data_IF_108834227827
#
_entry.id   IF_108834227827
#
_cell.length_a   1.000
_cell.length_b   1.000
_cell.length_c   1.000
_cell.angle_alpha   90.00
_cell.angle_beta   90.00
_cell.angle_gamma   90.00
#
_symmetry.space_group_name_H-M   'P 1'
#
loop_
_entity.id
_entity.type
_entity.pdbx_description
1 polymer ?
#
# COMPACT_ATOMS: atom_id res chain seq x y z
N UNK A 1 4.66 6.37 18.08
CA UNK A 1 5.32 6.70 17.06
C UNK A 1 6.66 6.34 16.35
N UNK A 2 6.87 5.26 15.65
CA UNK A 2 8.23 5.03 15.69
C UNK A 2 8.46 4.23 13.92
N UNK A 3 9.30 4.42 13.73
CA UNK A 3 9.80 3.36 12.11
C UNK A 3 9.61 1.90 12.80
N UNK A 4 9.01 1.43 12.09
CA UNK A 4 9.15 -0.50 12.26
C UNK A 4 9.91 -0.88 10.91
N UNK A 5 10.38 -2.29 11.42
CA UNK A 5 10.34 -3.32 10.21
C UNK A 5 9.11 -3.61 9.80
N UNK A 6 9.52 -3.60 8.27
CA UNK A 6 8.20 -3.84 7.08
C UNK A 6 8.98 -5.41 6.71
N UNK A 7 7.82 -5.94 7.02
CA UNK A 7 8.08 -7.93 6.53
C UNK A 7 8.27 -7.77 4.98
N UNK A 8 9.45 -8.68 4.43
CA UNK A 8 9.61 -8.86 3.28
C UNK A 8 8.86 -10.49 2.85
N UNK A 9 8.71 -10.40 1.50
CA UNK A 9 8.37 -11.37 0.71
C UNK A 9 8.74 -13.11 1.30
N UNK A 10 8.40 -13.39 1.91
CA UNK A 10 8.46 -15.11 2.18
C UNK A 10 8.70 -15.22 3.78
N UNK A 11 8.11 -13.98 4.47
CA UNK A 11 7.30 -14.03 6.21
C UNK A 11 5.97 -14.37 5.70
N UNK A 12 5.52 -15.62 6.76
CA UNK A 12 3.88 -15.64 6.09
C UNK A 12 2.90 -14.91 6.78
N UNK A 13 3.32 -14.46 7.36
CA UNK A 13 2.13 -12.78 8.07
C UNK A 13 1.86 -12.15 6.85
N UNK A 14 2.64 -11.93 6.19
CA UNK A 14 2.02 -10.82 4.54
C UNK A 14 1.11 -11.82 4.48
N UNK A 15 0.77 -12.89 4.56
CA UNK A 15 -0.39 -13.90 3.34
C UNK A 15 -1.22 -13.73 4.78
N UNK A 16 -1.51 -13.68 6.09
CA UNK A 16 -2.43 -13.75 6.63
C UNK A 16 -3.66 -12.52 6.66
N UNK A 17 -5.12 -13.00 6.09
CA UNK A 17 -6.36 -11.52 6.25
C UNK A 17 -6.11 -11.03 7.44
N UNK A 18 -6.01 -9.54 6.94
CA UNK A 18 -6.40 -8.83 8.45
C UNK A 18 -7.62 -9.06 9.44
N UNK A 19 -8.14 -8.74 10.22
CA UNK A 19 -9.39 -8.87 11.09
C UNK A 19 -9.85 -7.76 11.29
N UNK A 20 -11.19 -7.83 11.39
CA UNK A 20 -12.43 -6.23 11.69
C UNK A 20 -11.65 -5.77 12.91
N UNK A 21 -11.21 -4.06 12.95
CA UNK A 21 -10.91 -3.76 13.56
C UNK A 21 -12.53 -3.08 14.97
N UNK A 22 -12.47 -3.07 16.13
CA UNK A 22 -13.37 -2.82 16.90
C UNK A 22 -13.78 -2.11 17.81
N UNK A 23 -12.01 -1.76 18.15
CA UNK A 23 -11.83 -0.85 19.50
C UNK A 23 -10.90 0.65 18.67
N UNK A 24 -11.26 1.26 18.63
CA UNK A 24 -11.05 2.77 18.05
C UNK A 24 -10.10 3.62 18.97
N UNK A 25 -9.40 2.89 19.67
CA UNK A 25 -8.75 3.87 21.23
C UNK A 25 -6.98 4.14 20.38
N UNK A 26 -6.31 3.80 21.87
CA UNK A 26 -4.76 3.74 21.96
C UNK A 26 -4.43 3.52 20.64
N UNK A 27 -4.58 1.90 21.20
CA UNK A 27 -3.71 1.03 20.31
C UNK A 27 -3.85 0.95 18.48
N UNK A 28 -5.11 1.60 17.90
CA UNK A 28 -5.31 1.79 16.71
C UNK A 28 -4.48 3.10 16.75
N UNK A 29 -4.73 4.38 17.56
CA UNK A 29 -3.77 5.14 17.03
C UNK A 29 -2.56 5.30 16.59
N UNK A 30 -1.65 4.38 17.63
CA UNK A 30 -0.36 4.01 17.68
C UNK A 30 0.19 3.34 16.43
N UNK A 31 -0.86 2.40 16.10
CA UNK A 31 -0.82 1.56 14.76
C UNK A 31 -1.00 2.76 13.68
N UNK A 32 -1.48 3.34 13.60
CA UNK A 32 -2.06 4.05 12.10
C UNK A 32 -0.71 5.32 12.05
N UNK A 33 -0.11 5.34 13.49
CA UNK A 33 0.68 6.62 13.30
C UNK A 33 2.00 5.69 13.19
N UNK A 34 2.22 4.69 13.34
CA UNK A 34 3.43 3.66 13.34
C UNK A 34 3.10 3.26 11.51
N UNK A 35 2.51 3.05 11.57
CA UNK A 35 2.10 2.67 9.63
C UNK A 35 2.84 4.40 8.83
N UNK A 36 2.13 5.54 9.29
CA UNK A 36 2.71 6.98 8.66
C UNK A 36 3.64 6.85 8.55
N UNK A 37 4.85 6.68 10.17
CA UNK A 37 6.10 7.24 9.66
C UNK A 37 6.67 6.32 9.16
N UNK A 38 6.49 4.83 9.29
CA UNK A 38 7.32 3.86 8.44
C UNK A 38 6.97 4.04 7.36
N UNK A 39 5.89 4.01 6.50
CA UNK A 39 5.28 4.63 5.26
C UNK A 39 6.92 5.65 4.44
N UNK A 40 6.53 7.23 5.06
CA UNK A 40 7.19 8.11 5.16
C UNK A 40 8.68 7.22 5.29
N UNK A 41 9.31 7.08 5.53
CA UNK A 41 10.44 6.85 6.11
C UNK A 41 11.21 6.33 4.76
N UNK A 42 10.22 4.57 4.34
CA UNK A 42 10.33 4.17 3.15
C UNK A 42 10.95 4.72 1.96
N UNK A 43 10.49 5.56 1.64
CA UNK A 43 9.22 6.67 1.14
C UNK A 43 8.12 5.49 0.16
N UNK A 44 7.33 5.42 0.85
CA UNK A 44 6.32 4.52 -0.18
C UNK A 44 4.85 5.78 -0.01
N UNK A 45 3.86 5.03 -0.89
CA UNK A 45 2.65 5.78 -0.84
C UNK A 45 1.46 5.14 -0.54
N UNK A 46 2.17 3.81 0.82
CA UNK A 46 1.02 3.27 1.39
C UNK A 46 1.90 2.06 2.20
N UNK A 47 1.26 1.93 3.30
CA UNK A 47 1.26 0.66 4.23
C UNK A 47 0.51 0.12 4.80
N UNK A 48 0.55 -1.21 4.68
CA UNK A 48 -0.91 -2.04 5.45
C UNK A 48 -0.43 -2.95 6.51
N UNK A 49 -1.10 -2.95 7.53
CA UNK A 49 -1.12 -3.48 8.89
C UNK A 49 0.06 -4.64 8.88
N UNK A 50 -0.63 -6.03 8.31
CA UNK A 50 -0.01 -6.78 7.68
C UNK A 50 1.47 -6.68 7.45
N UNK A 51 2.00 -5.44 6.90
CA UNK A 51 3.61 -5.41 6.87
C UNK A 51 4.17 -5.51 7.74
N UNK A 52 3.55 -4.53 8.98
CA UNK A 52 4.55 -4.53 10.11
C UNK A 52 4.36 -5.93 10.81
N UNK A 53 3.22 -6.94 10.59
CA UNK A 53 3.01 -8.14 11.44
C UNK A 53 1.62 -8.43 12.28
N UNK A 54 0.99 -7.44 12.11
CA UNK A 54 -0.35 -6.69 12.48
C UNK A 54 -1.14 -7.38 11.49
N UNK A 55 -2.27 -8.22 11.71
CA UNK A 55 -3.08 -9.29 11.43
C UNK A 55 -5.06 -8.25 11.26
N UNK A 56 -4.88 -6.64 11.07
CA UNK A 56 -5.96 -6.09 11.43
C UNK A 56 -6.08 -5.41 10.12
N UNK A 57 -7.15 -5.08 10.32
CA UNK A 57 -7.82 -4.34 8.50
C UNK A 57 -7.41 -3.10 8.55
N UNK A 58 -6.24 -2.52 8.42
CA UNK A 58 -6.33 -0.89 8.65
C UNK A 58 -4.95 -1.04 7.92
N UNK A 59 -4.99 0.26 6.80
CA UNK A 59 -3.84 0.75 6.16
C UNK A 59 -4.12 2.24 5.89
N UNK A 60 -2.58 2.87 5.43
CA UNK A 60 -2.77 4.34 5.26
C UNK A 60 -2.25 3.92 3.73
N UNK A 61 -2.76 5.69 3.05
CA UNK A 61 -2.23 5.42 1.47
C UNK A 61 -1.98 7.59 1.94
N UNK A 62 -0.68 7.35 1.33
CA UNK A 62 -0.47 9.02 0.92
C UNK A 62 0.04 9.30 -0.04
N UNK A 63 -0.19 10.31 -1.18
CA UNK A 63 0.04 10.82 -2.54
C UNK A 63 -0.72 11.86 -2.82
N UNK A 64 -0.23 12.94 -3.80
CA UNK A 64 -0.86 14.16 -4.23
C UNK A 64 -1.26 14.98 -3.74
N UNK A 65 -0.62 14.91 -2.24
CA UNK A 65 -1.36 16.00 -1.17
C UNK A 65 -2.37 15.27 -0.78
N UNK A 66 -2.81 14.33 -0.35
CA UNK A 66 -3.74 13.42 0.08
C UNK A 66 -3.18 12.29 1.02
N UNK A 67 -3.98 12.31 2.46
CA UNK A 67 -3.77 11.23 3.14
C UNK A 67 -5.08 10.53 3.31
N UNK A 68 -5.05 9.39 3.54
CA UNK A 68 -6.22 8.54 4.20
C UNK A 68 -5.66 7.87 5.04
N UNK A 69 -6.10 7.29 6.60
CA UNK A 69 -6.28 6.34 7.20
C UNK A 69 -7.42 5.62 6.96
N UNK A 70 -7.41 4.19 6.80
CA UNK A 70 -8.01 3.56 6.18
C UNK A 70 -8.28 2.15 7.26
N UNK A 71 -9.34 2.25 8.13
CA UNK A 71 -10.01 1.38 8.70
C UNK A 71 -11.01 0.46 8.39
N UNK A 72 -11.07 -0.96 8.50
CA UNK A 72 -12.18 -1.39 7.83
C UNK A 72 -12.63 -1.32 6.42
N UNK A 73 -11.49 -0.66 5.23
CA UNK A 73 -11.98 0.01 3.99
C UNK A 73 -12.93 -1.63 3.37
N UNK A 74 -13.39 -0.91 2.37
CA UNK A 74 -13.81 -1.85 1.29
C UNK A 74 -14.11 -0.98 0.31
N UNK A 75 -13.78 -1.72 -0.93
CA UNK A 75 -14.17 -1.06 -2.60
C UNK A 75 -15.78 -1.41 -2.85
N UNK A 76 -16.75 -0.39 -2.97
CA UNK A 76 -18.43 -0.60 -2.92
C UNK A 76 -18.74 -0.05 -4.36
N UNK A 77 -17.81 0.51 -5.12
CA UNK A 77 -17.85 0.53 -6.55
C UNK A 77 -16.90 1.14 -7.19
N UNK A 78 -16.47 0.41 -8.45
CA UNK A 78 -15.27 0.54 -9.49
C UNK A 78 -15.68 0.63 -10.82
N UNK A 79 -15.04 1.45 -11.81
CA UNK A 79 -14.82 1.78 -13.11
C UNK A 79 -13.62 1.58 -14.18
N UNK A 80 -13.52 1.32 -15.30
CA UNK A 80 -12.19 1.34 -15.69
C UNK A 80 -10.90 0.23 -15.68
N UNK A 81 -10.28 0.23 -16.43
CA UNK A 81 -9.02 -0.07 -16.28
C UNK A 81 -7.42 0.87 -16.16
N UNK A 82 -6.86 0.72 -15.65
CA UNK A 82 -5.20 1.26 -15.95
C UNK A 82 -3.81 -0.01 -15.72
N UNK A 83 -3.23 0.19 -16.34
CA UNK A 83 -2.17 -0.78 -16.63
C UNK A 83 -0.57 0.18 -16.46
N UNK A 84 -0.02 0.31 -15.43
CA UNK A 84 0.89 0.78 -14.72
C UNK A 84 2.16 -0.03 -14.27
N UNK A 85 3.41 0.38 -14.10
CA UNK A 85 4.50 -0.29 -13.00
C UNK A 85 3.89 -0.07 -11.41
N UNK A 86 3.89 -1.16 -11.10
CA UNK A 86 3.54 -1.42 -9.48
C UNK A 86 4.71 -1.92 -8.94
N UNK A 87 5.14 -1.30 -7.56
CA UNK A 87 6.23 -2.17 -6.89
C UNK A 87 5.45 -2.02 -5.29
N UNK A 88 5.99 -2.86 -4.21
CA UNK A 88 5.57 -3.34 -3.34
C UNK A 88 7.07 -3.42 -2.08
N UNK A 89 6.76 -2.44 -0.81
CA UNK A 89 7.82 -2.66 -0.25
C UNK A 89 8.40 -3.81 0.82
N UNK A 90 7.35 -4.42 0.80
CA UNK A 90 7.46 -6.25 0.89
C UNK A 90 8.29 -6.88 -0.60
N UNK A 91 8.49 -6.45 -1.19
CA UNK A 91 9.58 -7.02 -2.28
C UNK A 91 10.56 -5.90 -2.74
N UNK A 92 11.58 -5.47 -2.05
CA UNK A 92 12.42 -4.46 -2.64
C UNK A 92 13.02 -5.12 -3.92
N UNK A 93 13.25 -3.94 -4.63
CA UNK A 93 14.04 -4.38 -5.74
C UNK A 93 13.41 -5.31 -6.97
N UNK A 94 11.68 -4.75 -7.43
CA UNK A 94 11.51 -5.26 -8.21
C UNK A 94 10.26 -4.34 -8.49
N UNK A 95 9.64 -4.36 -9.84
CA UNK A 95 8.26 -4.01 -10.04
C UNK A 95 7.86 -4.88 -11.49
N UNK A 96 6.37 -5.17 -11.30
CA UNK A 96 5.64 -5.23 -12.76
C UNK A 96 4.61 -4.63 -13.01
N UNK A 97 4.14 -5.02 -14.13
CA UNK A 97 3.03 -4.12 -14.76
C UNK A 97 1.95 -4.77 -14.09
N UNK A 98 1.20 -4.29 -13.68
CA UNK A 98 -0.11 -4.48 -13.55
C UNK A 98 -1.46 -4.00 -13.44
N UNK A 99 -2.71 -4.27 -14.45
CA UNK A 99 -3.30 -3.93 -14.42
C UNK A 99 -4.69 -3.57 -13.55
N UNK A 100 -5.08 -2.36 -12.32
CA UNK A 100 -6.03 -1.80 -11.92
C UNK A 100 -7.64 -0.97 -12.62
N UNK A 101 -7.91 -1.04 -11.50
CA UNK A 101 -9.31 -0.22 -11.53
C UNK A 101 -8.56 1.23 -11.73
N UNK A 102 -9.21 1.93 -12.61
CA UNK A 102 -8.39 3.14 -12.68
C UNK A 102 -9.46 4.19 -11.81
N UNK A 103 -10.74 3.93 -11.50
CA UNK A 103 -11.73 4.96 -10.50
C UNK A 103 -12.25 3.53 -9.72
N UNK A 104 -11.93 4.05 -8.01
CA UNK A 104 -12.98 3.02 -6.91
C UNK A 104 -13.24 3.99 -5.88
N UNK A 105 -14.78 3.93 -5.69
CA UNK A 105 -15.45 4.39 -4.60
C UNK A 105 -15.34 3.37 -3.22
N UNK A 106 -14.69 3.95 -2.04
CA UNK A 106 -14.30 3.47 -0.88
C UNK A 106 -15.19 3.98 0.14
N UNK A 107 -15.39 2.45 1.06
CA UNK A 107 -15.75 3.04 2.53
C UNK A 107 -15.13 2.44 3.45
N UNK A 108 -14.64 3.29 4.78
CA UNK A 108 -13.74 3.20 5.33
C UNK A 108 -14.09 3.83 6.14
N UNK A 109 -13.81 3.51 8.02
CA UNK A 109 -13.60 4.41 8.80
C UNK A 109 -12.61 4.95 9.56
N UNK A 110 -12.64 6.54 9.74
CA UNK A 110 -11.61 7.06 10.87
C UNK A 110 -11.26 6.12 11.94
N UNK A 111 -9.84 7.08 12.45
CA UNK A 111 -9.42 6.18 13.94
C UNK A 111 -10.20 6.58 14.79
N UNK A 112 -11.48 6.88 15.01
CA UNK A 112 -12.25 7.52 15.79
C UNK A 112 -13.34 6.34 15.56
N UNK A 113 -13.60 5.48 14.28
CA UNK A 113 -14.62 4.47 14.21
C UNK A 113 -15.86 5.33 13.06
N UNK A 114 -15.86 6.64 12.80
CA UNK A 114 -16.51 7.11 12.10
C UNK A 114 -16.77 6.84 10.57
N UNK A 115 -17.67 6.47 10.01
CA UNK A 115 -17.66 6.13 8.25
C UNK A 115 -17.55 7.32 7.83
N UNK A 116 -16.53 7.09 6.65
CA UNK A 116 -16.36 8.33 5.12
C UNK A 116 -16.44 7.51 4.09
N UNK A 117 -17.07 7.82 2.77
CA UNK A 117 -16.90 7.71 1.42
C UNK A 117 -15.40 8.29 0.85
N UNK A 118 -15.07 7.86 0.22
CA UNK A 118 -13.87 8.51 -1.24
C UNK A 118 -14.21 7.96 -2.30
N UNK A 119 -14.11 8.74 -3.32
CA UNK A 119 -13.43 7.88 -4.33
C UNK A 119 -12.31 8.60 -5.06
N UNK A 120 -11.17 8.16 -5.66
CA UNK A 120 -10.10 8.21 -6.43
C UNK A 120 -9.96 7.10 -7.69
N UNK A 121 -8.89 8.36 -8.89
CA UNK A 121 -8.78 7.50 -9.85
C UNK A 121 -7.11 7.50 -9.74
N UNK A 122 -6.92 6.69 -11.01
CA UNK A 122 -5.06 6.86 -11.29
C UNK A 122 -4.22 5.93 -10.50
N UNK A 123 -3.20 7.07 -10.18
CA UNK A 123 -2.17 6.79 -9.08
C UNK A 123 -3.25 6.13 -7.56
N UNK A 124 -3.59 7.27 -7.09
CA UNK A 124 -3.86 7.11 -5.67
C UNK A 124 -5.23 5.69 -5.80
N UNK A 125 -6.20 5.33 -6.97
CA UNK A 125 -6.70 4.01 -7.12
C UNK A 125 -5.77 3.01 -6.39
N UNK A 126 -5.06 3.24 -7.48
CA UNK A 126 -3.63 2.04 -7.35
C UNK A 126 -3.42 1.80 -6.15
N UNK A 127 -2.81 2.35 -5.47
CA UNK A 127 -2.51 2.47 -4.24
C UNK A 127 -3.32 1.89 -3.40
N UNK A 128 -4.17 2.63 -3.41
CA UNK A 128 -5.63 2.22 -2.45
C UNK A 128 -6.38 0.90 -2.49
N UNK A 129 -5.76 0.24 -3.90
CA UNK A 129 -6.36 -1.21 -4.37
C UNK A 129 -4.94 -2.55 -3.59
N UNK A 130 -4.22 -1.42 -3.75
CA UNK A 130 -2.85 -2.15 -3.33
C UNK A 130 -2.62 -3.05 -1.92
N UNK A 131 -2.69 -1.86 -1.20
CA UNK A 131 -3.38 -1.97 0.23
C UNK A 131 -4.96 -2.64 0.50
N UNK A 132 -5.15 -2.91 0.06
CA UNK A 132 -6.87 -3.49 -0.07
C UNK A 132 -6.09 -5.22 0.12
N UNK A 133 -5.69 -5.29 -0.46
CA UNK A 133 -5.15 -6.57 -1.67
C UNK A 133 -3.95 -7.12 0.01
N UNK A 134 -3.50 -6.40 0.82
CA UNK A 134 -2.35 -6.69 1.55
C UNK A 134 -3.51 -7.05 2.62
N UNK A 135 -4.31 -6.17 2.88
CA UNK A 135 -5.41 -6.66 4.23
C UNK A 135 -6.26 -7.85 4.05
N UNK A 136 -5.93 -8.66 2.35
CA UNK A 136 -6.44 -10.04 2.59
C UNK A 136 -5.80 -11.15 2.06
N UNK A 137 -4.47 -10.58 2.40
CA UNK A 137 -3.50 -11.67 2.64
C UNK A 137 -2.92 -11.57 0.78
N UNK A 138 -3.05 -11.08 0.02
CA UNK A 138 -2.55 -11.19 -1.32
C UNK A 138 -1.50 -9.81 -1.62
N UNK A 139 -0.33 -10.47 -2.46
CA UNK A 139 0.71 -9.20 -2.85
C UNK A 139 0.01 -9.18 -4.99
N UNK A 140 0.90 -8.05 -5.24
CA UNK A 140 0.58 -7.70 -6.58
C UNK A 140 1.42 -8.70 -7.70
N UNK A 141 2.51 -9.83 -7.01
CA UNK A 141 2.89 -10.49 -7.64
C UNK A 141 2.08 -11.55 -8.14
N UNK A 142 0.71 -11.94 -6.91
CA UNK A 142 -0.39 -12.61 -7.70
C UNK A 142 -1.30 -12.83 -9.01
N UNK A 143 -1.12 -11.53 -9.62
CA UNK A 143 -1.68 -11.25 -10.49
C UNK A 143 -0.63 -11.75 -11.81
N UNK A 144 0.41 -11.75 -11.68
CA UNK A 144 1.46 -12.16 -12.50
C UNK A 144 1.43 -13.86 -12.97
N UNK A 145 1.55 -14.50 -13.80
CA UNK A 145 1.91 -15.67 -15.11
C UNK A 145 2.99 -16.17 -14.46
N UNK A 146 3.40 -15.84 -14.32
CA UNK A 146 5.32 -15.98 -14.08
C UNK A 146 6.08 -15.15 -13.33
N UNK A 147 6.67 -15.09 -12.46
CA UNK A 147 7.83 -14.31 -11.86
C UNK A 147 8.92 -14.15 -12.51
N UNK A 148 9.20 -14.42 -14.04
CA UNK A 148 9.80 -13.96 -14.97
C UNK A 148 9.40 -12.56 -15.22
N UNK A 149 8.02 -11.61 -15.16
CA UNK A 149 7.28 -10.33 -15.48
C UNK A 149 8.01 -9.81 -14.46
N UNK A 150 8.73 -10.21 -13.18
CA UNK A 150 9.44 -8.89 -12.48
C UNK A 150 10.16 -8.51 -13.22
N UNK A 151 10.41 -6.98 -12.97
CA UNK A 151 11.36 -6.36 -13.67
C UNK A 151 12.06 -5.35 -12.37
N UNK A 152 13.63 -6.37 -12.45
CA UNK A 152 14.76 -5.38 -11.60
C UNK A 152 14.85 -4.30 -11.79
N UNK A 153 14.89 -3.37 -10.56
CA UNK A 153 15.30 -1.91 -10.04
C UNK A 153 16.60 -1.73 -10.00
N UNK A 154 17.35 -1.27 -10.30
CA UNK A 154 18.52 -1.05 -10.07
C UNK A 154 19.03 0.68 -9.61
N UNK A 155 18.87 0.98 -8.31
CA UNK A 155 19.56 1.64 -7.91
C UNK A 155 21.10 2.29 -8.43
N UNK A 156 21.79 2.78 -9.03
CA UNK A 156 23.05 3.14 -9.39
C UNK A 156 23.91 3.87 -8.49
N UNK A 157 24.65 4.08 -7.28
CA UNK A 157 25.39 4.98 -6.58
C UNK A 157 25.63 6.26 -7.21
N UNK A 158 25.66 6.79 -7.70
CA UNK A 158 25.76 8.33 -8.02
C UNK A 158 24.37 9.04 -8.85
N UNK A 159 23.68 8.50 -8.48
CA UNK A 159 22.59 9.27 -9.63
C UNK A 159 22.05 9.58 -8.41
N UNK A 160 21.62 9.87 -7.28
CA UNK A 160 21.44 10.98 -6.30
C UNK A 160 20.66 12.60 -6.70
N UNK A 161 21.12 13.23 -7.75
CA UNK A 161 20.95 13.74 -8.04
C UNK A 161 20.38 14.46 -9.73
N UNK A 162 20.78 13.45 -10.18
CA UNK A 162 19.58 12.97 -10.99
C UNK A 162 18.40 12.20 -10.69
N UNK A 163 17.55 13.22 -10.27
CA UNK A 163 16.05 12.90 -10.15
C UNK A 163 15.93 12.16 -11.57
N UNK A 164 16.50 10.76 -11.62
CA UNK A 164 16.00 9.75 -12.60
C UNK A 164 14.26 9.60 -12.64
N UNK A 165 13.63 10.43 -13.77
CA UNK A 165 11.95 10.99 -13.51
C UNK A 165 11.46 9.70 -13.74
N UNK A 166 12.40 8.68 -14.27
CA UNK A 166 11.70 7.48 -14.97
C UNK A 166 11.86 6.17 -13.85
N UNK A 167 12.30 6.54 -12.80
CA UNK A 167 12.00 5.29 -12.02
C UNK A 167 11.92 6.11 -10.15
N UNK A 168 11.05 6.85 -10.11
CA UNK A 168 11.16 7.81 -8.79
C UNK A 168 10.27 6.34 -7.83
N UNK A 169 10.90 6.70 -6.80
CA UNK A 169 10.20 5.71 -5.75
C UNK A 169 8.74 5.95 -5.71
N UNK A 170 8.04 7.23 -5.69
CA UNK A 170 7.01 7.57 -5.65
C UNK A 170 6.20 7.06 -6.84
N UNK A 171 6.83 6.13 -7.86
CA UNK A 171 6.08 5.85 -8.98
C UNK A 171 6.17 4.06 -8.58
N UNK A 172 7.37 3.67 -7.67
CA UNK A 172 7.52 2.54 -7.92
C UNK A 172 6.85 1.55 -6.26
N UNK A 173 7.30 2.65 -5.32
CA UNK A 173 7.09 1.95 -3.99
C UNK A 173 5.44 2.50 -3.39
N UNK A 174 4.74 1.84 -3.88
CA UNK A 174 3.34 2.12 -3.28
C UNK A 174 3.06 1.38 -1.61
N UNK A 175 3.88 0.42 -1.25
CA UNK A 175 3.75 -0.30 -0.24
C UNK A 175 4.40 -1.40 0.49
#
# INVERSE_FOLDING_TARGET
>A
MSVKPILLLGDPRLRIAGQPVSSFGKLLHELLDDLTHTMRAAPGAGLAAPQLGEALDVAVVEARGKTYELVNPRIVRDDGDQTDLEGCLSIPGYVAEITRRERVWVEAQDRHGRSYRFNEHGFLARAVQHELDHLRGKLYIDYLESLDELIPVTYEEGDRDRKSTRLNSSHLGIS
#
